data_IF_007813018835
#
_entry.id   IF_007813018835
#
_cell.length_a   1.000
_cell.length_b   1.000
_cell.length_c   1.000
_cell.angle_alpha   90.00
_cell.angle_beta   90.00
_cell.angle_gamma   90.00
#
_symmetry.space_group_name_H-M   'P 1'
#
loop_
_entity.id
_entity.type
_entity.pdbx_description
1 polymer ?
#
# COMPACT_ATOMS: atom_id res chain seq x y z
N UNK A 1 -8.79 -9.24 15.08
CA UNK A 1 -7.72 -8.36 15.16
C UNK A 1 -6.62 -9.67 15.30
N UNK A 2 -6.38 -10.79 15.66
CA UNK A 2 -5.17 -11.59 15.76
C UNK A 2 -5.11 -11.76 13.89
N UNK A 3 -5.80 -11.71 13.02
CA UNK A 3 -5.34 -12.13 11.50
C UNK A 3 -5.06 -10.63 10.86
N UNK A 4 -5.77 -9.61 11.10
CA UNK A 4 -5.25 -8.28 10.84
C UNK A 4 -3.75 -8.25 10.96
N UNK A 5 -3.21 -8.14 12.13
CA UNK A 5 -1.98 -8.56 12.68
C UNK A 5 -0.90 -9.59 11.94
N UNK A 6 -1.45 -10.66 11.47
CA UNK A 6 -1.06 -11.75 11.15
C UNK A 6 -0.59 -11.38 9.36
N UNK A 7 -1.48 -10.36 9.05
CA UNK A 7 -1.51 -10.37 7.36
C UNK A 7 -0.52 -9.23 7.62
N UNK A 8 -0.48 -7.82 8.23
CA UNK A 8 0.64 -7.00 8.42
C UNK A 8 1.81 -7.33 8.77
N UNK A 9 1.64 -8.38 9.92
CA UNK A 9 3.36 -9.05 9.65
C UNK A 9 4.09 -9.41 8.56
N UNK A 10 2.94 -10.72 8.32
CA UNK A 10 3.53 -11.32 6.55
C UNK A 10 4.44 -9.77 6.10
N UNK A 11 3.26 -9.25 5.53
CA UNK A 11 3.66 -8.01 4.36
C UNK A 11 5.54 -7.60 4.79
N UNK A 12 4.98 -7.14 5.77
CA UNK A 12 6.35 -6.47 6.25
C UNK A 12 7.76 -7.40 6.96
N UNK A 13 7.46 -8.68 7.30
CA UNK A 13 8.65 -9.49 7.01
C UNK A 13 9.18 -10.08 6.17
N UNK A 14 8.18 -9.59 5.18
CA UNK A 14 8.57 -10.53 3.23
C UNK A 14 9.24 -9.48 2.92
N UNK A 15 8.69 -7.82 3.12
CA UNK A 15 9.56 -6.81 2.57
C UNK A 15 10.74 -6.50 2.91
N UNK A 16 10.86 -6.62 4.24
CA UNK A 16 12.42 -6.49 5.24
C UNK A 16 13.20 -7.68 4.10
N UNK A 17 12.97 -8.80 3.58
CA UNK A 17 13.91 -10.33 3.47
C UNK A 17 14.10 -10.13 2.07
N UNK A 18 13.16 -9.28 1.42
CA UNK A 18 13.01 -9.57 -0.22
C UNK A 18 12.75 -8.20 -1.15
N UNK A 19 12.75 -6.90 -0.03
CA UNK A 19 12.13 -5.74 -0.59
C UNK A 19 10.54 -5.44 -1.71
N UNK A 20 10.26 -7.11 -1.24
CA UNK A 20 8.42 -7.22 -2.17
C UNK A 20 8.01 -7.83 -0.79
N UNK A 21 6.52 -6.94 -0.59
CA UNK A 21 5.65 -7.56 0.42
C UNK A 21 4.98 -8.95 0.40
N UNK A 22 5.02 -9.10 -1.18
CA UNK A 22 3.84 -10.33 -1.47
C UNK A 22 4.58 -11.50 -1.14
N UNK A 23 3.07 -12.91 -0.63
CA UNK A 23 4.15 -14.34 -0.39
C UNK A 23 2.71 -15.16 0.29
N UNK A 24 3.08 -16.10 -0.06
CA UNK A 24 1.97 -17.13 0.53
C UNK A 24 0.85 -17.08 1.50
N UNK A 25 -0.13 -17.26 1.49
CA UNK A 25 -1.29 -16.56 2.21
C UNK A 25 -1.78 -15.68 2.17
N UNK A 26 -0.89 -14.77 1.96
CA UNK A 26 -1.40 -12.96 1.87
C UNK A 26 -2.42 -12.55 0.56
N UNK A 27 -3.20 -11.38 0.80
CA UNK A 27 -3.76 -11.18 -0.81
C UNK A 27 -2.61 -10.22 -1.70
N UNK A 28 -2.66 -10.10 -2.70
CA UNK A 28 -1.88 -10.08 -3.71
C UNK A 28 -1.98 -8.48 -3.54
N UNK A 29 -0.95 -7.39 -3.29
CA UNK A 29 -0.88 -6.05 -3.43
C UNK A 29 0.18 -6.00 -4.56
N UNK A 30 -0.31 -5.00 -5.11
CA UNK A 30 -0.03 -4.33 -6.94
C UNK A 30 1.33 -3.73 -6.71
N UNK A 31 2.29 -3.53 -7.13
CA UNK A 31 3.13 -2.64 -7.27
C UNK A 31 2.85 -1.11 -7.71
N UNK A 32 2.69 -0.26 -6.73
CA UNK A 32 2.85 1.34 -8.00
C UNK A 32 3.67 1.20 -8.80
N UNK A 33 2.79 1.88 -10.29
CA UNK A 33 3.52 2.11 -11.51
C UNK A 33 4.77 3.77 -11.68
N UNK A 34 5.98 2.71 -11.84
CA UNK A 34 6.76 4.43 -11.97
C UNK A 34 6.37 5.28 -12.27
N UNK A 35 5.48 5.28 -13.61
CA UNK A 35 5.07 6.88 -13.99
C UNK A 35 4.06 7.91 -13.82
N UNK A 36 3.57 7.38 -12.07
CA UNK A 36 3.22 8.16 -10.65
C UNK A 36 1.65 8.20 -11.37
N UNK A 37 1.28 7.25 -12.01
CA UNK A 37 -0.35 7.13 -12.54
C UNK A 37 -1.04 6.92 -10.92
N UNK A 38 -2.23 6.81 -11.21
CA UNK A 38 -3.42 6.27 -10.52
C UNK A 38 -2.78 4.99 -9.66
N UNK A 39 -2.22 4.83 -8.43
CA UNK A 39 -1.64 4.07 -7.94
C UNK A 39 -3.41 3.13 -6.92
N UNK A 40 -3.11 2.08 -6.57
CA UNK A 40 -3.87 1.37 -5.55
C UNK A 40 -3.47 0.70 -4.06
N UNK A 41 -4.35 1.19 -3.11
CA UNK A 41 -3.76 1.05 -2.06
C UNK A 41 -4.06 -0.13 -1.57
N UNK A 42 -3.20 -0.96 -0.70
CA UNK A 42 -3.95 -2.05 0.04
C UNK A 42 -4.73 -1.82 1.19
N UNK A 43 -5.92 -1.78 1.87
CA UNK A 43 -7.01 -1.84 3.15
C UNK A 43 -6.67 -3.46 3.82
N UNK A 44 -5.25 -3.29 4.76
CA UNK A 44 -5.30 -4.25 5.87
C UNK A 44 -6.59 -4.18 7.03
N UNK A 45 -7.70 -4.93 6.84
CA UNK A 45 -8.54 -4.98 7.60
C UNK A 45 -9.06 -6.85 7.53
N UNK A 46 -10.21 -6.74 8.13
CA UNK A 46 -10.94 -8.32 8.42
C UNK A 46 -10.81 -9.08 7.52
N UNK A 47 -11.16 -7.93 6.05
CA UNK A 47 -11.31 -8.60 4.81
C UNK A 47 -9.92 -7.42 4.05
N UNK A 48 -9.01 -7.88 4.36
CA UNK A 48 -7.72 -7.42 3.34
C UNK A 48 -8.08 -7.40 1.86
N UNK A 49 -7.96 -5.68 1.09
CA UNK A 49 -8.27 -6.02 -0.19
C UNK A 49 -7.90 -4.84 -1.09
N UNK A 50 -7.11 -4.85 -1.80
CA UNK A 50 -6.71 -4.10 -2.93
C UNK A 50 -7.42 -2.94 -3.54
N UNK A 51 -7.50 -1.19 -3.41
CA UNK A 51 -8.50 -0.43 -3.39
C UNK A 51 -7.89 0.34 -4.59
N UNK A 52 -8.54 1.12 -5.49
CA UNK A 52 -7.92 2.56 -6.42
C UNK A 52 -7.87 3.58 -5.14
N UNK A 53 -6.76 4.14 -5.79
CA UNK A 53 -6.71 5.43 -4.38
C UNK A 53 -6.72 6.76 -4.87
N UNK A 54 -8.42 6.94 -4.47
CA UNK A 54 -9.20 7.94 -5.35
C UNK A 54 -8.84 9.28 -4.70
N UNK A 55 -8.62 9.28 -3.72
CA UNK A 55 -8.10 10.60 -2.62
C UNK A 55 -6.71 11.13 -3.57
N UNK A 56 -5.76 10.10 -4.39
CA UNK A 56 -4.22 10.31 -4.42
C UNK A 56 -4.19 12.13 -4.88
N UNK A 57 -5.39 12.38 -5.51
CA UNK A 57 -4.78 14.18 -6.22
C UNK A 57 -4.67 14.71 -5.09
N UNK A 58 -5.80 14.55 -4.04
CA UNK A 58 -5.20 15.56 -2.55
C UNK A 58 -3.83 15.57 -2.06
N UNK A 59 -3.75 14.33 -1.87
CA UNK A 59 -2.03 14.41 -1.34
C UNK A 59 -1.21 15.08 -2.26
N UNK A 60 -1.20 14.69 -3.81
CA UNK A 60 -0.26 15.07 -4.56
C UNK A 60 -0.59 16.99 -4.63
N UNK A 61 -1.50 17.35 -4.17
CA UNK A 61 -1.41 19.24 -4.37
C UNK A 61 -1.14 19.51 -2.66
N UNK A 62 -1.21 18.73 -1.88
CA UNK A 62 -0.56 18.79 -0.85
C UNK A 62 0.77 19.14 -0.50
N UNK A 63 1.25 18.50 -1.36
CA UNK A 63 3.05 18.32 -1.81
C UNK A 63 3.40 19.62 -2.56
N UNK A 64 2.63 19.83 -2.84
CA UNK A 64 2.95 20.98 -4.55
C UNK A 64 2.76 22.56 -3.31
N UNK A 65 1.65 22.45 -1.94
CA UNK A 65 1.77 23.84 -1.07
C UNK A 65 2.97 23.49 0.34
N UNK A 66 3.96 22.55 0.28
CA UNK A 66 4.88 22.31 0.93
C UNK A 66 6.21 22.67 0.43
N UNK A 67 6.19 23.01 -1.10
CA UNK A 67 7.66 22.97 -1.67
C UNK A 67 7.15 24.71 -2.05
N UNK A 68 6.24 25.24 -2.00
CA UNK A 68 6.06 26.77 -2.05
C UNK A 68 6.74 27.96 -1.26
N UNK A 69 7.32 27.43 -0.80
CA UNK A 69 8.72 28.30 0.28
C UNK A 69 10.28 27.94 -0.09
#
# INVERSE_FOLDING_TARGET
DRTVSATMSGYFANFIKTGNPNGPGLPHWDRAPASGDAIRRQVIDVETRSVPFVEQRRYLAAESLLYMH
#
